data_IF_925471104549
#
_entry.id   IF_925471104549
#
_cell.length_a   1.000
_cell.length_b   1.000
_cell.length_c   1.000
_cell.angle_alpha   90.00
_cell.angle_beta   90.00
_cell.angle_gamma   90.00
#
_symmetry.space_group_name_H-M   'P 1'
#
loop_
_entity.id
_entity.type
_entity.pdbx_description
1 polymer ?
#
# COMPACT_ATOMS: atom_id res chain seq x y z
N UNK A 1 12.43 18.24 -10.03
CA UNK A 1 13.40 17.06 -10.12
C UNK A 1 14.75 17.29 -9.50
N UNK A 2 14.82 18.46 -9.05
CA UNK A 2 16.33 18.19 -7.81
C UNK A 2 15.80 17.91 -6.42
N UNK A 3 14.62 18.48 -6.22
CA UNK A 3 14.60 18.10 -4.55
C UNK A 3 13.73 16.63 -4.60
N UNK A 4 13.16 15.60 -5.58
CA UNK A 4 13.10 14.42 -5.98
C UNK A 4 13.67 13.79 -5.47
N UNK A 5 15.22 13.75 -6.21
CA UNK A 5 16.53 13.17 -5.95
C UNK A 5 16.96 13.75 -5.03
N UNK A 6 17.34 14.72 -3.99
CA UNK A 6 17.50 15.00 -2.51
C UNK A 6 16.91 14.12 -1.48
N UNK A 7 15.43 14.12 -1.56
CA UNK A 7 14.71 13.02 -0.75
C UNK A 7 15.16 11.54 -0.87
N UNK A 8 14.94 11.08 -1.78
CA UNK A 8 15.27 9.97 -1.94
C UNK A 8 16.88 9.57 -2.11
N UNK A 9 18.12 10.44 -2.18
CA UNK A 9 19.08 10.28 -1.71
C UNK A 9 19.38 10.55 -0.10
N UNK A 10 18.52 11.02 0.36
CA UNK A 10 18.60 10.95 1.66
C UNK A 10 18.15 10.01 2.60
N UNK A 11 16.50 9.40 1.49
CA UNK A 11 16.24 7.70 2.37
C UNK A 11 17.67 6.87 2.32
N UNK A 12 17.96 6.74 1.31
CA UNK A 12 18.97 5.76 1.16
C UNK A 12 20.13 5.70 2.33
N UNK A 13 20.36 7.02 2.44
CA UNK A 13 21.34 7.05 3.53
C UNK A 13 20.92 7.36 4.62
N UNK A 14 19.95 7.27 5.07
CA UNK A 14 19.11 7.09 6.19
C UNK A 14 18.54 5.71 6.88
N UNK A 15 18.13 4.91 5.49
CA UNK A 15 18.22 3.71 5.44
C UNK A 15 18.33 2.42 4.48
N UNK A 16 20.04 2.52 4.83
CA UNK A 16 20.91 2.13 3.71
C UNK A 16 20.90 0.32 3.81
N UNK A 17 20.20 -0.25 4.49
CA UNK A 17 19.73 -1.64 4.60
C UNK A 17 18.43 -2.02 3.55
N UNK A 18 17.61 -0.93 3.67
CA UNK A 18 16.74 -0.61 2.68
C UNK A 18 16.64 -0.31 0.64
N UNK A 19 17.60 0.38 1.40
CA UNK A 19 18.17 1.49 0.02
C UNK A 19 17.23 2.05 -0.72
N UNK A 20 17.30 2.13 -2.21
CA UNK A 20 16.44 2.47 -2.61
C UNK A 20 15.49 1.58 -3.35
N UNK A 21 14.47 1.73 -3.31
CA UNK A 21 12.76 0.95 -4.23
C UNK A 21 12.92 1.99 -5.22
N UNK A 22 12.50 1.88 -6.35
CA UNK A 22 11.88 2.25 -7.45
C UNK A 22 10.60 2.81 -7.09
N UNK A 23 9.35 2.34 -6.69
CA UNK A 23 8.24 2.51 -5.64
C UNK A 23 8.13 3.60 -5.00
N UNK A 24 9.57 3.61 -4.50
CA UNK A 24 9.19 5.39 -3.65
C UNK A 24 9.44 6.69 -4.05
N UNK A 25 10.32 6.81 -5.44
CA UNK A 25 10.12 7.97 -6.58
C UNK A 25 8.28 8.10 -6.56
N UNK A 26 7.70 7.73 -6.70
CA UNK A 26 5.39 7.92 -7.38
C UNK A 26 5.58 8.69 -5.67
N UNK A 27 5.76 7.83 -4.60
CA UNK A 27 5.32 8.32 -3.45
C UNK A 27 5.89 9.72 -2.94
N UNK A 28 7.41 9.53 -3.31
CA UNK A 28 8.03 11.14 -2.84
C UNK A 28 7.53 12.31 -3.60
N UNK A 29 7.10 12.04 -5.35
CA UNK A 29 6.26 13.03 -5.70
C UNK A 29 5.10 13.36 -5.50
N UNK A 30 4.21 12.67 -5.08
CA UNK A 30 2.74 12.94 -4.59
C UNK A 30 3.11 14.10 -3.44
N UNK A 31 4.07 13.74 -2.18
CA UNK A 31 4.26 14.21 -1.37
C UNK A 31 4.98 15.34 -1.20
N UNK A 32 5.76 15.50 -2.55
CA UNK A 32 6.51 16.88 -2.97
C UNK A 32 5.58 17.81 -3.70
N UNK A 33 4.73 17.49 -4.31
CA UNK A 33 3.42 18.26 -4.73
C UNK A 33 2.75 19.23 -3.77
N UNK A 34 2.83 18.63 -2.97
CA UNK A 34 2.48 19.07 -1.59
C UNK A 34 2.74 19.63 -0.29
N UNK A 35 3.68 19.76 0.05
CA UNK A 35 5.15 20.10 0.77
C UNK A 35 6.39 20.36 0.57
N UNK A 36 6.79 20.67 1.27
CA UNK A 36 8.57 21.45 1.10
C UNK A 36 9.42 19.82 1.02
N UNK A 37 10.22 19.97 0.70
CA UNK A 37 11.05 18.90 0.68
C UNK A 37 11.78 18.21 1.77
N UNK A 38 12.07 18.59 3.17
CA UNK A 38 12.33 18.37 4.18
C UNK A 38 10.69 17.27 5.28
N UNK A 39 9.87 18.27 4.94
CA UNK A 39 8.29 17.32 5.39
C UNK A 39 8.43 16.26 4.38
N UNK A 40 8.75 16.17 3.51
CA UNK A 40 8.01 15.09 2.48
C UNK A 40 9.22 14.07 2.38
N UNK A 41 10.24 14.62 3.13
CA UNK A 41 11.62 12.87 3.70
C UNK A 41 10.70 12.37 4.70
N UNK A 42 10.70 13.01 6.03
CA UNK A 42 10.14 12.91 7.00
C UNK A 42 8.30 11.76 7.02
N UNK A 43 7.75 12.17 6.32
CA UNK A 43 6.73 11.80 5.64
C UNK A 43 6.63 10.26 4.91
N UNK A 44 7.67 10.35 4.06
CA UNK A 44 8.42 9.40 3.41
C UNK A 44 8.77 7.90 4.63
N UNK A 45 9.78 8.73 5.27
CA UNK A 45 10.46 7.72 6.53
C UNK A 45 8.87 7.16 7.27
N UNK A 46 7.89 7.83 7.55
CA UNK A 46 6.90 7.64 7.90
C UNK A 46 5.76 6.32 7.31
N UNK A 47 5.64 6.73 6.12
CA UNK A 47 5.31 5.98 5.42
C UNK A 47 6.21 4.25 5.10
N UNK A 48 7.05 4.38 5.00
CA UNK A 48 8.14 2.95 4.57
C UNK A 48 7.85 2.35 6.38
N UNK A 49 8.19 3.01 7.31
CA UNK A 49 8.56 2.71 8.08
C UNK A 49 7.86 1.95 9.20
N UNK A 50 6.22 2.90 9.26
CA UNK A 50 5.35 2.98 10.28
C UNK A 50 3.81 2.06 9.70
N UNK A 51 3.53 2.92 8.56
CA UNK A 51 2.50 1.80 7.67
C UNK A 51 2.91 0.92 6.74
N UNK A 52 4.19 1.12 5.99
CA UNK A 52 3.91 0.20 4.78
C UNK A 52 5.88 -0.81 5.29
N UNK A 53 5.80 -0.98 6.72
CA UNK A 53 7.13 -1.81 6.73
C UNK A 53 7.45 -3.02 6.19
N UNK A 54 8.58 -3.61 5.44
CA UNK A 54 9.13 -4.19 4.33
C UNK A 54 9.03 -4.56 3.20
N UNK A 55 8.00 -3.30 2.82
CA UNK A 55 7.59 -3.04 1.34
C UNK A 55 8.55 -3.22 0.66
N UNK A 56 9.92 -2.46 0.77
CA UNK A 56 10.91 -2.33 -0.01
C UNK A 56 12.04 -2.87 0.46
N UNK A 57 11.90 -4.04 1.01
CA UNK A 57 13.36 -4.75 1.04
C UNK A 57 13.19 -5.50 -0.38
N UNK A 58 14.40 -6.20 -0.63
CA UNK A 58 14.41 -6.62 -2.01
C UNK A 58 13.78 -8.14 -2.07
N UNK A 59 13.15 -8.76 -1.14
CA UNK A 59 12.92 -10.19 -1.30
C UNK A 59 11.25 -9.86 -1.55
N UNK A 60 10.90 -8.72 -1.02
CA UNK A 60 9.14 -8.33 -1.09
C UNK A 60 8.61 -9.15 -0.16
N UNK A 61 8.79 -9.66 0.93
CA UNK A 61 7.99 -10.83 1.64
C UNK A 61 6.77 -10.36 2.01
N UNK A 62 7.22 -9.09 2.68
CA UNK A 62 5.85 -8.35 3.06
C UNK A 62 4.70 -7.68 1.38
N UNK A 63 5.72 -7.93 0.75
CA UNK A 63 3.98 -7.40 -0.56
C UNK A 63 3.78 -9.56 -0.31
N UNK A 64 4.50 -10.28 -0.74
CA UNK A 64 3.64 -11.63 -0.70
C UNK A 64 2.45 -12.18 0.69
N UNK A 65 3.14 -11.48 1.18
CA UNK A 65 2.46 -12.05 2.77
C UNK A 65 1.00 -11.13 2.32
N UNK A 66 0.72 -9.64 2.20
CA UNK A 66 -0.26 -9.50 1.69
C UNK A 66 -0.52 -9.45 0.55
N UNK A 67 -0.28 -9.53 0.21
CA UNK A 67 -1.33 -10.69 -1.71
C UNK A 67 -2.11 -12.38 -1.09
N UNK A 68 -1.54 -12.51 -0.16
CA UNK A 68 -2.23 -13.73 0.67
C UNK A 68 -3.22 -13.15 1.33
N UNK A 69 -3.05 -12.18 2.50
CA UNK A 69 -4.02 -11.39 2.82
C UNK A 69 -4.98 -10.80 1.84
N UNK A 70 -4.78 -10.24 1.38
CA UNK A 70 -5.44 -9.39 -0.20
C UNK A 70 -6.54 -10.55 -0.31
N UNK A 71 -6.24 -12.01 -0.97
CA UNK A 71 -6.57 -12.77 -1.23
C UNK A 71 -7.52 -13.62 -0.97
N UNK A 72 -7.03 -13.43 0.73
CA UNK A 72 -8.38 -14.50 1.62
C UNK A 72 -9.83 -13.60 1.67
N UNK A 73 -9.33 -12.30 1.70
CA UNK A 73 -10.27 -11.16 1.66
C UNK A 73 -11.17 -11.13 0.78
N UNK A 74 -10.61 -11.38 -0.29
CA UNK A 74 -11.29 -11.33 -1.93
C UNK A 74 -12.67 -12.52 -1.74
N UNK A 75 -12.18 -13.70 -1.38
CA UNK A 75 -13.03 -14.56 -1.34
C UNK A 75 -14.36 -13.86 -0.43
N UNK A 76 -13.93 -13.10 0.20
CA UNK A 76 -15.46 -12.71 1.81
C UNK A 76 -15.99 -11.42 0.61
N UNK A 77 -15.19 -10.71 0.16
CA UNK A 77 -15.82 -9.90 -0.73
C UNK A 77 -16.58 -9.82 -2.12
N UNK A 78 -15.76 -10.72 -2.86
CA UNK A 78 -16.34 -11.37 -4.43
C UNK A 78 -15.47 -12.41 -4.35
N UNK A 79 -17.06 -13.61 -4.19
CA UNK A 79 -15.96 -14.96 -4.60
C UNK A 79 -16.08 -15.55 -5.54
N UNK A 80 -16.57 -14.61 -6.20
CA UNK A 80 -16.64 -14.65 -8.44
C UNK A 80 -15.39 -14.26 -8.49
N UNK A 81 -14.58 -13.18 -8.35
CA UNK A 81 -13.21 -13.03 -8.71
C UNK A 81 -12.58 -13.89 -7.71
N UNK A 82 -12.60 -14.52 -6.71
CA UNK A 82 -11.43 -15.09 -5.69
C UNK A 82 -11.82 -16.52 -6.67
N UNK A 83 -12.49 -17.22 -7.01
CA UNK A 83 -12.72 -18.43 -7.90
C UNK A 83 -12.08 -18.43 -9.42
N UNK A 84 -12.37 -16.96 -9.61
CA UNK A 84 -11.71 -16.68 -11.73
C UNK A 84 -10.41 -17.21 -11.28
N UNK A 85 -9.74 -15.93 -10.44
CA UNK A 85 -8.17 -15.78 -10.06
C UNK A 85 -7.49 -17.60 -9.78
N UNK A 86 -8.16 -17.93 -8.59
CA UNK A 86 -7.72 -19.29 -8.44
C UNK A 86 -7.66 -20.94 -9.55
N UNK A 87 -9.23 -20.44 -9.99
CA UNK A 87 -8.75 -21.46 -11.16
C UNK A 87 -7.93 -21.58 -12.65
N UNK A 88 -7.44 -19.97 -12.60
CA UNK A 88 -6.63 -19.50 -13.55
C UNK A 88 -5.04 -19.13 -13.17
N UNK A 89 -4.91 -19.98 -11.67
CA UNK A 89 -3.51 -19.37 -10.64
C UNK A 89 -3.06 -18.49 -10.79
N UNK A 90 -3.72 -17.37 -10.89
CA UNK A 90 -2.92 -15.88 -11.35
C UNK A 90 -2.58 -15.45 -9.70
N UNK A 91 -1.15 -15.70 -9.14
CA UNK A 91 -0.44 -15.01 -7.86
C UNK A 91 -1.01 -13.54 -7.89
N UNK A 92 -1.52 -13.13 -6.50
CA UNK A 92 -1.87 -11.97 -6.25
C UNK A 92 -0.17 -10.91 -6.44
N UNK A 93 0.43 -11.29 -5.83
CA UNK A 93 1.96 -10.33 -6.50
C UNK A 93 2.04 -9.93 -8.34
N UNK A 94 1.37 -10.64 -9.27
CA UNK A 94 1.42 -10.40 -10.68
C UNK A 94 0.75 -8.85 -10.93
N UNK A 95 -0.39 -8.72 -10.04
CA UNK A 95 -0.95 -7.41 -10.17
C UNK A 95 -1.13 -6.23 -8.60
N UNK A 96 -0.95 -6.75 -8.52
CA UNK A 96 -1.05 -6.05 -6.93
C UNK A 96 0.36 -5.42 -6.45
N UNK A 97 1.75 -5.36 -7.15
CA UNK A 97 2.91 -5.34 -6.53
C UNK A 97 2.81 -3.58 -6.59
N UNK A 98 2.38 -3.08 -7.63
CA UNK A 98 2.65 -1.39 -8.41
C UNK A 98 1.50 -1.07 -7.21
N UNK A 99 0.17 -1.68 -7.40
CA UNK A 99 -0.62 -0.74 -6.41
C UNK A 99 -0.46 -0.36 -4.61
N UNK A 100 0.54 -1.47 -4.54
CA UNK A 100 0.72 -1.82 -3.07
C UNK A 100 1.94 -0.83 -2.56
N UNK A 101 2.35 -1.00 -3.28
CA UNK A 101 4.17 -0.54 -3.50
C UNK A 101 4.39 0.86 -3.74
N UNK A 102 3.74 1.07 -4.65
CA UNK A 102 3.60 3.09 -4.88
C UNK A 102 2.22 3.44 -4.20
N UNK A 103 1.58 2.65 -3.10
CA UNK A 103 0.09 3.29 -2.46
C UNK A 103 -0.66 3.88 -3.84
N UNK A 104 -1.31 3.20 -4.68
CA UNK A 104 -1.68 3.70 -6.23
C UNK A 104 -1.61 4.79 -6.85
N UNK A 105 -0.36 5.76 -6.36
CA UNK A 105 0.09 6.91 -7.13
C UNK A 105 0.34 6.77 -8.44
N UNK A 106 0.92 5.25 -9.22
CA UNK A 106 1.11 4.93 -10.20
C UNK A 106 -0.40 4.53 -10.95
N UNK A 107 -1.31 4.15 -10.65
CA UNK A 107 -2.53 3.26 -10.97
C UNK A 107 -3.81 4.45 -11.57
N UNK A 108 -3.81 5.01 -10.21
CA UNK A 108 -5.40 6.11 -9.87
C UNK A 108 -5.19 7.12 -10.80
N UNK A 109 -6.09 7.78 -11.00
CA UNK A 109 -6.27 9.42 -11.41
C UNK A 109 -5.95 10.18 -9.93
N UNK A 110 -5.34 11.51 -10.65
CA UNK A 110 -5.00 12.21 -9.82
C UNK A 110 -5.57 12.61 -8.37
N UNK A 111 -7.00 13.02 -8.63
CA UNK A 111 -8.33 13.14 -7.68
C UNK A 111 -8.19 11.99 -6.79
N UNK A 112 -8.47 10.77 -7.05
CA UNK A 112 -8.74 9.60 -6.55
C UNK A 112 -7.70 8.97 -5.48
N UNK A 113 -6.50 9.41 -6.04
CA UNK A 113 -4.88 9.32 -5.05
C UNK A 113 -4.86 10.20 -4.02
N UNK A 114 -5.34 11.71 -3.90
CA UNK A 114 -5.82 12.29 -3.00
C UNK A 114 -6.75 11.65 -1.62
N UNK A 115 -7.58 11.25 -2.12
CA UNK A 115 -8.52 10.84 -1.45
C UNK A 115 -7.94 9.55 -0.63
N UNK A 116 -7.72 8.47 -1.45
CA UNK A 116 -7.19 7.19 -1.02
C UNK A 116 -5.84 7.74 0.05
N UNK A 117 -5.09 8.84 -0.34
CA UNK A 117 -4.13 9.08 0.48
C UNK A 117 -4.66 9.74 1.69
N UNK A 118 -5.16 10.55 1.75
CA UNK A 118 -6.71 10.97 2.91
C UNK A 118 -6.97 9.92 4.25
N UNK A 119 -7.43 9.35 3.59
CA UNK A 119 -8.07 8.10 4.09
C UNK A 119 -7.04 7.44 4.43
N UNK A 120 -5.83 7.10 4.10
CA UNK A 120 -4.72 6.34 4.38
C UNK A 120 -4.15 6.87 5.30
N UNK A 121 -3.63 8.57 5.72
CA UNK A 121 -2.74 8.42 6.69
C UNK A 121 -4.17 9.21 7.84
N UNK A 122 -5.42 8.73 7.60
CA UNK A 122 -6.29 9.18 8.64
C UNK A 122 -6.28 7.77 9.33
N UNK A 123 -6.70 6.33 8.64
CA UNK A 123 -7.29 5.02 8.98
C UNK A 123 -6.34 3.81 8.58
N UNK A 124 -5.42 4.56 8.13
CA UNK A 124 -4.06 2.95 8.22
C UNK A 124 -3.92 2.23 6.56
N UNK A 125 -3.57 1.49 6.67
CA UNK A 125 -3.26 0.45 5.52
C UNK A 125 -4.37 -0.40 4.83
N UNK A 126 -5.26 -0.48 6.20
CA UNK A 126 -6.44 -1.04 5.52
C UNK A 126 -6.95 -0.52 4.22
N UNK A 127 -7.03 0.92 3.97
CA UNK A 127 -7.55 1.55 3.03
C UNK A 127 -6.76 0.94 1.80
N UNK A 128 -5.43 0.56 1.75
CA UNK A 128 -4.71 0.32 0.57
C UNK A 128 -5.56 -1.34 0.23
N UNK A 129 -6.01 -2.14 0.98
CA UNK A 129 -6.78 -3.21 1.23
C UNK A 129 -7.85 -2.88 0.26
N UNK A 130 -8.68 -2.11 1.15
CA UNK A 130 -10.09 -1.98 1.00
C UNK A 130 -10.13 -1.28 -0.92
N UNK A 131 -9.15 -0.45 -1.36
CA UNK A 131 -9.16 -0.13 -2.75
C UNK A 131 -8.72 -1.39 -3.13
N UNK A 132 -7.28 -1.67 -3.03
CA UNK A 132 -7.44 -2.91 -4.23
C UNK A 132 -8.31 -4.49 -4.25
N UNK A 133 -8.88 -4.58 -2.85
CA UNK A 133 -10.79 -5.10 -3.10
C UNK A 133 -12.01 -4.25 -3.91
N UNK A 134 -11.97 -3.71 -4.20
CA UNK A 134 -13.00 -2.57 -5.14
C UNK A 134 -12.51 -2.72 -6.09
N UNK A 135 -11.19 -2.24 -6.94
CA UNK A 135 -10.40 -2.42 -8.04
C UNK A 135 -10.88 -4.13 -8.79
N UNK A 136 -10.65 -5.21 -7.75
CA UNK A 136 -11.21 -6.55 -7.87
C UNK A 136 -12.08 -6.93 -8.13
N UNK A 137 -13.32 -6.70 -7.29
CA UNK A 137 -14.80 -6.20 -7.33
C UNK A 137 -15.28 -6.40 -8.69
N UNK A 138 -14.87 -4.83 -8.75
CA UNK A 138 -15.11 -4.28 -10.24
C UNK A 138 -14.48 -4.59 -11.26
N UNK A 139 -13.38 -5.51 -11.36
CA UNK A 139 -12.94 -5.76 -12.49
C UNK A 139 -13.56 -6.79 -12.93
N UNK A 140 -13.47 -7.87 -12.08
CA UNK A 140 -13.61 -9.02 -12.04
C UNK A 140 -14.71 -10.14 -11.19
N UNK A 141 -15.47 -9.22 -10.59
CA UNK A 141 -17.08 -9.20 -9.64
C UNK A 141 -18.02 -10.10 -10.15
N UNK A 142 -18.34 -10.17 -11.29
CA UNK A 142 -19.33 -10.58 -12.14
C UNK A 142 -19.11 -11.37 -12.94
N UNK A 143 -20.04 -12.37 -13.63
CA UNK A 143 -19.78 -13.85 -14.63
C UNK A 143 -19.79 -12.92 -15.98
N UNK A 144 -20.61 -11.77 -16.31
CA UNK A 144 -20.22 -10.93 -17.63
C UNK A 144 -19.29 -10.93 -18.20
N UNK A 145 -18.33 -10.21 -16.55
CA UNK A 145 -17.29 -9.15 -16.75
C UNK A 145 -16.09 -10.52 -17.21
N UNK A 146 -16.17 -11.70 -17.23
CA UNK A 146 -15.32 -12.96 -16.71
C UNK A 146 -15.86 -13.61 -18.69
N UNK A 147 -16.46 -13.14 -19.19
CA UNK A 147 -17.09 -13.94 -20.32
C UNK A 147 -15.43 -13.72 -21.54
N UNK A 148 -15.20 -12.31 -21.13
CA UNK A 148 -13.97 -11.66 -21.86
C UNK A 148 -12.95 -12.48 -21.19
N UNK A 149 -12.33 -12.79 -20.08
CA UNK A 149 -11.28 -13.31 -19.26
C UNK A 149 -11.61 -14.88 -19.32
N UNK A 150 -11.31 -15.46 -20.16
CA UNK A 150 -11.30 -17.00 -20.32
C UNK A 150 -10.38 -17.69 -19.71
N UNK A 151 -8.49 -17.00 -19.96
CA UNK A 151 -7.33 -17.44 -20.06
C UNK A 151 -6.98 -16.61 -18.98
N UNK A 152 -5.41 -16.75 -18.58
CA UNK A 152 -4.48 -16.16 -17.49
C UNK A 152 -4.36 -15.14 -18.02
N UNK A 153 -3.94 -14.84 -19.61
CA UNK A 153 -3.66 -13.52 -20.45
C UNK A 153 -4.53 -12.48 -20.17
N UNK A 154 -5.59 -12.92 -20.96
CA UNK A 154 -6.92 -11.80 -20.99
C UNK A 154 -7.02 -11.35 -19.52
N UNK A 155 -6.86 -11.83 -18.20
CA UNK A 155 -7.22 -11.88 -16.99
C UNK A 155 -6.38 -10.72 -16.60
N UNK A 156 -5.41 -11.30 -17.30
CA UNK A 156 -3.80 -10.33 -16.65
C UNK A 156 -4.13 -8.91 -17.56
N UNK A 157 -4.49 -8.95 -19.12
CA UNK A 157 -5.25 -7.32 -19.18
C UNK A 157 -5.93 -6.51 -18.79
N UNK A 158 -6.81 -7.75 -17.99
CA UNK A 158 -7.68 -6.84 -17.72
C UNK A 158 -7.43 -5.75 -16.68
N UNK A 159 -6.68 -6.88 -15.62
CA UNK A 159 -6.58 -5.99 -14.47
C UNK A 159 -5.19 -4.92 -14.50
N UNK A 160 -4.33 -5.30 -15.91
CA UNK A 160 -3.84 -3.64 -15.71
C UNK A 160 -4.14 -2.55 -16.57
N UNK A 161 -5.40 -2.78 -17.24
CA UNK A 161 -6.35 -1.73 -17.67
C UNK A 161 -7.44 -1.83 -17.69
N UNK A 162 -7.50 -0.96 -16.04
CA UNK A 162 -8.55 -1.06 -15.13
C UNK A 162 -9.72 0.09 -15.83
N UNK A 163 -10.73 -0.50 -15.50
CA UNK A 163 -11.49 0.97 -16.04
C UNK A 163 -11.97 2.06 -15.67
N UNK A 164 -11.89 3.36 -16.37
CA UNK A 164 -11.27 4.68 -15.59
C UNK A 164 -13.20 5.16 -14.93
N UNK A 165 -14.07 4.02 -15.17
CA UNK A 165 -15.41 4.68 -14.47
C UNK A 165 -15.20 4.16 -13.02
N UNK A 166 -14.26 3.10 -12.60
CA UNK A 166 -13.97 2.54 -11.21
C UNK A 166 -12.86 3.09 -10.58
N UNK A 167 -12.40 3.98 -11.05
CA UNK A 167 -10.96 4.66 -10.88
C UNK A 167 -11.65 6.27 -10.46
N UNK A 168 -12.76 6.72 -10.80
CA UNK A 168 -12.95 8.25 -10.71
C UNK A 168 -13.83 8.18 -8.95
N UNK A 169 -12.95 9.15 -8.44
CA UNK A 169 -13.20 9.71 -7.32
C UNK A 169 -14.26 9.23 -6.45
N UNK A 170 -15.39 10.04 -6.78
CA UNK A 170 -16.58 9.64 -6.32
C UNK A 170 -16.74 8.20 -5.99
N UNK A 171 -16.81 7.53 -7.25
CA UNK A 171 -17.50 6.24 -6.93
C UNK A 171 -16.66 5.27 -6.30
N UNK A 172 -15.19 5.34 -6.46
CA UNK A 172 -14.48 4.58 -5.57
C UNK A 172 -14.50 4.85 -4.06
N UNK A 173 -14.61 6.52 -4.27
CA UNK A 173 -14.77 6.64 -2.03
C UNK A 173 -15.70 5.95 -2.08
N UNK A 174 -17.29 5.95 -2.74
CA UNK A 174 -17.57 5.53 -1.75
C UNK A 174 -17.66 4.28 -1.47
N UNK A 175 -17.18 3.47 -2.83
CA UNK A 175 -17.19 1.70 -2.70
C UNK A 175 -16.03 1.21 -1.70
N UNK A 176 -14.87 2.36 -1.21
CA UNK A 176 -14.37 2.29 -0.30
C UNK A 176 -15.00 2.11 0.99
N UNK A 177 -15.38 2.70 1.09
CA UNK A 177 -16.64 3.69 2.67
C UNK A 177 -17.32 2.32 3.20
N UNK A 178 -17.77 1.93 1.88
CA UNK A 178 -18.98 0.58 2.06
C UNK A 178 -18.01 -0.43 2.12
N UNK A 179 -17.27 -0.64 2.03
CA UNK A 179 -16.15 -1.90 2.00
C UNK A 179 -16.10 -2.21 3.63
N UNK A 180 -17.21 -3.66 4.22
CA UNK A 180 -16.87 -3.97 5.34
C UNK A 180 -15.69 -4.60 5.51
N UNK A 181 -14.37 -4.47 5.11
CA UNK A 181 -13.48 -5.02 5.74
C UNK A 181 -12.94 -3.90 6.61
N UNK A 182 -12.50 -4.73 8.12
CA UNK A 182 -12.14 -4.15 9.32
C UNK A 182 -10.68 -4.27 9.47
N UNK A 183 -10.02 -3.23 10.47
CA UNK A 183 -8.34 -3.63 10.84
C UNK A 183 -8.61 -5.00 11.35
N UNK A 184 -9.05 -5.34 12.04
CA UNK A 184 -9.16 -6.72 12.95
C UNK A 184 -8.94 -7.69 11.89
N UNK A 185 -9.83 -7.98 10.89
CA UNK A 185 -9.77 -8.66 9.89
C UNK A 185 -8.38 -8.88 9.17
N UNK A 186 -8.30 -7.57 8.62
CA UNK A 186 -6.64 -7.61 8.49
C UNK A 186 -5.59 -8.34 9.34
N UNK A 187 -5.43 -7.92 10.21
CA UNK A 187 -4.58 -8.07 11.48
C UNK A 187 -4.57 -10.00 11.35
N UNK A 188 -6.35 -10.39 11.96
CA UNK A 188 -6.03 -11.67 11.99
C UNK A 188 -5.44 -12.55 10.93
N UNK A 189 -5.99 -11.80 9.22
CA UNK A 189 -5.69 -12.77 8.25
C UNK A 189 -4.27 -12.78 7.97
N UNK A 190 -3.50 -11.42 8.96
CA UNK A 190 -1.72 -11.49 8.87
C UNK A 190 -0.96 -12.37 9.69
N UNK A 191 -1.85 -12.57 10.86
CA UNK A 191 -1.48 -13.40 11.64
C UNK A 191 -1.87 -15.16 11.27
N UNK A 192 -2.67 -15.22 10.46
CA UNK A 192 -3.12 -16.67 9.88
C UNK A 192 -2.13 -17.04 8.48
N UNK A 193 -1.77 -15.96 8.00
CA UNK A 193 -0.83 -15.93 6.41
C UNK A 193 0.52 -15.96 6.92
N UNK A 194 1.02 -15.21 8.64
CA UNK A 194 2.43 -15.56 8.79
C UNK A 194 2.92 -16.66 9.63
N UNK A 195 1.87 -17.07 9.66
CA UNK A 195 1.70 -18.77 9.98
C UNK A 195 1.91 -19.56 8.94
N UNK A 196 1.34 -19.85 8.38
CA UNK A 196 1.28 -20.48 6.88
C UNK A 196 2.56 -20.04 6.54
N UNK A 197 3.65 -19.16 6.26
CA UNK A 197 4.67 -18.83 5.57
C UNK A 197 5.86 -19.40 6.76
N UNK A 198 5.53 -19.59 7.91
CA UNK A 198 6.81 -19.93 8.50
C UNK A 198 6.70 -21.58 8.34
N UNK A 199 5.73 -21.88 8.36
CA UNK A 199 5.50 -23.93 8.08
C UNK A 199 6.22 -23.55 6.61
N UNK A 200 6.07 -22.82 5.59
CA UNK A 200 6.78 -23.24 4.12
C UNK A 200 7.71 -22.54 3.98
N UNK A 201 8.02 -21.39 4.24
CA UNK A 201 9.68 -20.36 3.91
C UNK A 201 10.68 -20.65 4.87
N UNK A 202 10.14 -20.86 6.64
CA UNK A 202 11.25 -20.49 7.53
C UNK A 202 10.36 -18.80 8.42
N UNK A 203 11.74 -18.59 9.05
CA UNK A 203 11.40 -17.01 9.30
C UNK A 203 11.45 -16.02 8.56
N UNK A 204 10.81 -15.07 8.71
CA UNK A 204 10.98 -13.52 7.67
C UNK A 204 12.31 -13.40 7.91
N UNK A 205 12.80 -12.84 6.68
CA UNK A 205 13.99 -12.53 6.75
C UNK A 205 14.25 -10.99 6.85
N UNK A 206 13.26 -10.16 6.68
CA UNK A 206 12.87 -9.12 7.38
C UNK A 206 11.85 -8.63 8.30
N UNK A 207 12.65 -8.41 9.85
CA UNK A 207 12.21 -8.86 10.99
C UNK A 207 11.89 -7.08 10.95
N UNK A 208 10.12 -6.62 10.52
CA UNK A 208 9.92 -5.34 10.66
C UNK A 208 9.06 -5.02 11.54
N UNK A 209 8.88 -3.77 12.38
CA UNK A 209 8.29 -3.97 13.40
C UNK A 209 6.65 -3.91 12.82
N UNK A 210 5.65 -4.29 13.83
CA UNK A 210 3.84 -4.45 13.38
C UNK A 210 4.16 -2.82 12.84
N UNK A 211 2.64 -3.12 11.87
CA UNK A 211 1.88 -2.23 11.31
C UNK A 211 1.58 -0.84 12.42
N UNK A 212 1.47 0.38 12.20
CA UNK A 212 0.46 1.06 12.79
C UNK A 212 -0.58 1.26 11.96
N UNK A 213 -2.11 1.26 12.12
CA UNK A 213 -2.88 1.67 11.65
C UNK A 213 -3.75 3.15 11.99
N UNK A 214 -2.85 3.77 11.16
CA UNK A 214 -3.27 5.36 11.34
C UNK A 214 -2.59 6.10 11.86
N UNK A 215 -3.34 7.65 12.11
CA UNK A 215 -2.92 8.53 12.86
C UNK A 215 -2.42 8.23 14.24
N UNK A 216 -3.37 8.09 14.70
CA UNK A 216 -3.78 7.85 16.00
C UNK A 216 -2.53 6.74 16.47
N UNK A 217 -3.11 5.51 15.82
CA UNK A 217 -1.67 4.49 16.73
C UNK A 217 -0.01 5.26 16.78
N UNK A 218 0.05 6.09 15.34
CA UNK A 218 1.38 6.44 15.24
C UNK A 218 1.44 7.46 16.81
N UNK A 219 0.91 8.31 16.58
CA UNK A 219 0.56 9.01 17.73
C UNK A 219 0.78 8.76 18.65
N UNK A 220 0.19 7.74 19.50
CA UNK A 220 0.16 6.73 21.04
C UNK A 220 1.70 5.92 21.06
N UNK A 221 2.17 5.19 19.49
CA UNK A 221 3.57 4.61 19.68
C UNK A 221 5.13 5.12 19.39
N UNK A 222 4.87 6.91 19.66
CA UNK A 222 5.84 7.50 19.30
C UNK A 222 5.66 8.38 21.34
N UNK A 223 7.42 8.33 21.52
CA UNK A 223 7.46 8.99 22.82
C UNK A 223 7.00 10.62 22.57
N UNK A 224 6.84 11.03 23.47
CA UNK A 224 6.51 12.62 23.60
C UNK A 224 7.50 13.20 22.88
N UNK A 225 7.39 14.46 22.12
CA UNK A 225 8.26 14.80 21.46
C UNK A 225 9.69 15.26 21.63
N UNK A 226 10.78 14.90 21.31
CA UNK A 226 12.26 15.02 21.63
C UNK A 226 11.98 16.56 21.54
N UNK A 227 12.40 17.41 22.70
CA UNK A 227 12.14 18.49 22.54
C UNK A 227 12.65 19.58 21.36
N UNK A 228 11.75 19.94 20.94
CA UNK A 228 11.96 20.82 19.34
C UNK A 228 13.55 21.32 19.51
N UNK A 229 13.92 21.08 18.65
CA UNK A 229 15.42 21.65 18.41
C UNK A 229 14.96 23.08 18.54
N UNK A 230 15.36 23.59 19.67
CA UNK A 230 15.50 24.98 19.75
C UNK A 230 15.63 25.87 18.67
N UNK A 231 15.87 26.87 18.81
CA UNK A 231 16.36 27.64 17.36
C UNK A 231 17.59 28.26 18.38
N UNK A 232 18.94 27.21 17.82
CA UNK A 232 20.42 28.18 18.34
C UNK A 232 20.16 29.53 17.74
N UNK A 233 19.98 30.74 18.31
CA UNK A 233 19.93 32.14 18.03
C UNK A 233 21.36 32.16 17.39
N UNK A 234 21.51 32.40 15.62
CA UNK A 234 22.70 31.88 15.02
C UNK A 234 23.37 33.66 14.60
N UNK A 235 22.93 34.75 15.80
CA UNK A 235 23.65 35.86 16.39
C UNK A 235 23.47 36.35 17.58
N UNK A 236 24.76 36.35 18.10
CA UNK A 236 24.89 37.36 19.32
C UNK A 236 25.08 38.77 18.68
N UNK A 237 24.69 39.68 19.10
CA UNK A 237 24.92 41.37 19.11
C UNK A 237 25.90 41.40 20.13
#
# INVERSE_FOLDING_TARGET
QQDLFRVLKAYTLYRPEEGYCQAQAPIAAVLLMHMPAEQAFWCLVQICEKYLPGYYSEKLEAIQLDGQILFSLLHKVSPVAYKHLSKQKIDPILYMTEWFMCAFSRTLPWSSVLRVWDMFFCEGVKIIFRVGLVLLKHTLGSSDKLKSCQGQYETMERLRALSPKIMQEAFLVQEVIELPVTERQIEREHLIQLKKWRETHGELQCKSPPRLHGAKAISEAEPAPRKALEPVPSIVV
#
